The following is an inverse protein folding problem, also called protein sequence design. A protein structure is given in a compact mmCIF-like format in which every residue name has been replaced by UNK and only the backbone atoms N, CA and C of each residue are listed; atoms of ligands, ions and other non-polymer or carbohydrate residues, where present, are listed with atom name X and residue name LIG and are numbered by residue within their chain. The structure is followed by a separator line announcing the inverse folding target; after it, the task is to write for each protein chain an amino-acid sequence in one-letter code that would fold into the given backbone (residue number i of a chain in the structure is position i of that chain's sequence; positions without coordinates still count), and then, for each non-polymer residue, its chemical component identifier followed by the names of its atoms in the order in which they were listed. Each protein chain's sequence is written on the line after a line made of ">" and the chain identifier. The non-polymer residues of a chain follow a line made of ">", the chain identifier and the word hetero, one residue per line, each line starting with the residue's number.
data_IF_676940347771
#
_entry.id   IF_676940347771
#
_cell.length_a   1.000
_cell.length_b   1.000
_cell.length_c   1.000
_cell.angle_alpha   90.00
_cell.angle_beta   90.00
_cell.angle_gamma   90.00
#
_symmetry.space_group_name_H-M   'P 1'
#
loop_
_entity.id
_entity.type
_entity.pdbx_description
1 polymer ?
#
# COMPACT_ATOMS: atom_id res chain seq x y z
N UNK A 1 -0.21 -58.45 31.57
CA UNK A 1 -0.68 -57.67 32.88
C UNK A 1 -1.78 -56.53 32.97
N UNK A 2 -2.85 -57.01 32.24
CA UNK A 2 -4.05 -56.22 33.00
C UNK A 2 -3.91 -55.00 33.10
N UNK A 3 -5.14 -53.90 32.60
CA UNK A 3 -6.76 -54.42 32.74
C UNK A 3 -7.55 -53.76 31.69
N UNK A 4 -8.33 -53.63 31.76
CA UNK A 4 -9.62 -53.24 30.93
C UNK A 4 -10.45 -52.76 31.73
N UNK A 5 -11.00 -51.34 31.45
CA UNK A 5 -11.98 -51.17 32.19
C UNK A 5 -13.36 -50.28 31.32
N UNK A 6 -14.25 -51.26 30.94
CA UNK A 6 -15.24 -50.82 30.36
C UNK A 6 -15.91 -50.17 31.17
N UNK A 7 -17.04 -48.82 30.55
CA UNK A 7 -18.22 -48.23 31.08
C UNK A 7 -19.22 -47.27 30.31
N UNK A 8 -20.01 -48.63 29.96
CA UNK A 8 -21.15 -48.34 29.78
C UNK A 8 -22.35 -47.35 29.30
N UNK A 9 -22.91 -47.47 28.12
CA UNK A 9 -23.66 -46.80 27.52
C UNK A 9 -25.00 -46.62 28.69
N UNK A 10 -25.58 -45.63 28.52
CA UNK A 10 -27.46 -44.84 28.49
C UNK A 10 -27.60 -44.31 27.67
N UNK A 11 -28.60 -44.94 27.19
CA UNK A 11 -29.84 -44.37 25.97
C UNK A 11 -30.74 -43.93 26.42
N UNK A 12 -31.06 -42.92 26.46
CA UNK A 12 -32.39 -42.82 26.83
C UNK A 12 -33.23 -41.75 25.85
N UNK A 13 -34.17 -42.80 25.82
CA UNK A 13 -35.25 -42.03 24.73
C UNK A 13 -36.09 -41.42 25.77
N UNK A 14 -36.86 -40.11 24.80
CA UNK A 14 -37.62 -39.26 25.69
C UNK A 14 -38.94 -39.21 23.83
N UNK A 15 -40.00 -39.56 23.84
CA UNK A 15 -40.62 -39.24 23.07
C UNK A 15 -41.01 -38.14 22.51
N UNK A 16 -41.22 -37.29 21.75
CA UNK A 16 -42.85 -36.95 20.81
C UNK A 16 -43.54 -35.50 21.87
N UNK A 17 -43.55 -34.47 20.89
CA UNK A 17 -44.07 -33.59 20.88
C UNK A 17 -44.47 -33.14 19.68
N UNK A 18 -45.64 -32.87 18.82
CA UNK A 18 -45.90 -32.71 17.47
C UNK A 18 -46.71 -31.08 18.18
N UNK A 19 -46.06 -29.80 17.52
CA UNK A 19 -46.71 -28.75 17.45
C UNK A 19 -46.34 -28.16 15.86
N UNK A 20 -47.52 -28.46 15.47
CA UNK A 20 -47.74 -27.88 14.11
C UNK A 20 -48.03 -26.61 14.24
N UNK A 21 -46.73 -25.46 13.72
CA UNK A 21 -46.83 -23.92 13.77
C UNK A 21 -46.33 -23.06 12.52
N UNK A 22 -46.88 -22.58 11.66
CA UNK A 22 -47.29 -22.36 10.66
C UNK A 22 -46.44 -21.43 9.92
N UNK A 23 -45.95 -21.97 9.13
CA UNK A 23 -44.73 -21.13 8.32
C UNK A 23 -45.03 -19.83 8.10
N UNK A 24 -43.68 -19.00 8.29
CA UNK A 24 -43.15 -17.70 7.47
C UNK A 24 -42.17 -17.81 7.26
N UNK A 25 -41.95 -18.54 5.41
CA UNK A 25 -41.01 -18.43 4.87
C UNK A 25 -40.39 -16.69 5.02
N UNK A 26 -39.99 -16.20 5.67
CA UNK A 26 -38.97 -15.04 5.41
C UNK A 26 -37.82 -15.52 4.99
N UNK A 27 -37.72 -15.18 3.30
CA UNK A 27 -36.56 -15.39 2.28
C UNK A 27 -35.47 -14.32 2.89
N UNK A 28 -34.50 -14.55 3.58
CA UNK A 28 -33.40 -13.83 4.22
C UNK A 28 -32.83 -13.56 2.39
N UNK A 29 -33.09 -12.47 1.96
CA UNK A 29 -32.56 -11.98 0.89
C UNK A 29 -31.04 -11.45 1.82
N UNK A 30 -30.23 -12.11 1.12
CA UNK A 30 -28.87 -12.00 1.58
C UNK A 30 -28.52 -10.26 0.66
N UNK A 31 -28.38 -9.82 1.56
CA UNK A 31 -28.40 -8.43 1.38
C UNK A 31 -26.90 -8.24 0.73
N UNK A 32 -26.72 -8.25 -0.77
CA UNK A 32 -25.49 -7.95 -0.95
C UNK A 32 -24.71 -6.78 -0.65
N UNK A 33 -23.93 -7.04 0.31
CA UNK A 33 -22.81 -5.71 0.72
C UNK A 33 -22.52 -5.04 -0.41
N UNK A 34 -23.11 -3.68 -0.90
CA UNK A 34 -22.96 -2.92 -1.51
C UNK A 34 -21.70 -2.51 -0.97
N UNK A 35 -20.84 -2.51 -1.26
CA UNK A 35 -18.93 -2.03 -1.13
C UNK A 35 -19.49 -0.45 -0.94
N UNK A 36 -20.06 -0.18 0.59
CA UNK A 36 -20.29 1.50 0.75
C UNK A 36 -19.18 2.21 0.65
N UNK A 37 -18.98 2.90 -0.20
CA UNK A 37 -17.59 4.21 -0.46
C UNK A 37 -17.91 5.07 0.94
N UNK A 38 -17.01 5.41 1.05
CA UNK A 38 -17.04 6.61 2.31
C UNK A 38 -17.19 8.18 1.53
N UNK A 39 -17.63 8.83 2.15
CA UNK A 39 -17.78 10.39 1.90
C UNK A 39 -16.72 11.25 1.32
N UNK A 40 -15.67 10.68 1.47
CA UNK A 40 -14.67 11.71 1.16
C UNK A 40 -14.62 10.75 -0.59
N UNK A 41 -14.23 9.10 -1.05
CA UNK A 41 -14.34 8.88 -2.38
C UNK A 41 -15.99 9.11 -2.98
N UNK A 42 -16.83 9.71 -2.67
CA UNK A 42 -18.05 9.63 -3.14
C UNK A 42 -17.85 11.21 -3.80
N UNK A 43 -17.22 11.86 -2.76
CA UNK A 43 -16.85 13.17 -3.31
C UNK A 43 -16.13 13.67 -4.34
N UNK A 44 -15.03 12.31 -4.37
CA UNK A 44 -13.80 12.65 -5.40
C UNK A 44 -14.08 11.89 -6.62
N UNK A 45 -15.54 10.99 -6.73
CA UNK A 45 -15.78 10.54 -7.86
C UNK A 45 -16.57 11.36 -8.54
N UNK A 46 -17.88 11.99 -7.64
CA UNK A 46 -18.03 13.61 -8.36
C UNK A 46 -17.41 14.56 -8.72
N UNK A 47 -16.03 14.10 -8.82
CA UNK A 47 -14.94 15.18 -9.51
C UNK A 47 -14.29 14.57 -10.43
N UNK A 48 -14.56 13.22 -10.96
CA UNK A 48 -13.88 12.98 -11.76
C UNK A 48 -12.77 11.79 -11.79
N UNK A 49 -12.62 11.42 -10.22
CA UNK A 49 -11.76 10.31 -9.74
C UNK A 49 -12.61 9.14 -10.23
N UNK A 50 -11.62 8.08 -9.98
CA UNK A 50 -12.13 6.76 -10.30
C UNK A 50 -11.34 5.77 -9.45
N UNK A 51 -12.02 4.25 -9.12
CA UNK A 51 -11.34 3.73 -8.45
C UNK A 51 -10.78 2.78 -9.45
N UNK A 52 -9.53 2.33 -9.80
CA UNK A 52 -8.92 2.12 -10.74
C UNK A 52 -9.27 -0.19 -10.55
N UNK A 53 -9.36 -0.80 -11.47
CA UNK A 53 -9.70 -2.25 -11.49
C UNK A 53 -8.73 -2.83 -10.88
N UNK A 54 -7.53 -2.16 -10.24
CA UNK A 54 -6.70 -2.85 -9.54
C UNK A 54 -5.44 -1.88 -9.25
N UNK A 55 -5.32 -1.74 -7.66
CA UNK A 55 -4.50 -0.85 -7.36
C UNK A 55 -3.08 -1.14 -8.25
N UNK A 56 -2.33 0.39 -8.34
CA UNK A 56 -1.33 0.50 -8.83
C UNK A 56 0.51 -0.63 -8.31
N UNK A 57 0.91 -1.58 -8.77
CA UNK A 57 2.08 -1.93 -8.03
C UNK A 57 3.37 -1.78 -9.10
N UNK A 58 4.13 -1.36 -8.43
CA UNK A 58 5.44 -1.14 -9.22
C UNK A 58 6.29 0.23 -9.32
N UNK A 59 6.32 0.22 -11.03
CA UNK A 59 6.62 1.47 -10.90
C UNK A 59 5.80 2.35 -11.70
N UNK A 60 5.13 3.20 -10.75
CA UNK A 60 4.69 4.26 -11.58
C UNK A 60 4.46 5.38 -13.00
N UNK A 61 5.91 5.51 -12.96
CA UNK A 61 6.34 5.86 -14.40
C UNK A 61 5.52 7.15 -15.19
N UNK A 62 5.96 7.53 -16.76
CA UNK A 62 5.41 8.18 -17.35
C UNK A 62 4.09 8.73 -17.03
N UNK A 63 3.03 7.43 -17.21
CA UNK A 63 1.51 7.57 -16.51
C UNK A 63 1.06 8.70 -15.55
N UNK A 64 1.99 9.34 -14.69
CA UNK A 64 1.82 9.42 -13.64
C UNK A 64 2.72 10.86 -13.80
N UNK A 65 3.28 11.36 -14.63
CA UNK A 65 4.18 12.41 -14.78
C UNK A 65 5.65 12.66 -14.41
N UNK A 66 5.99 11.35 -14.35
CA UNK A 66 7.56 11.01 -13.82
C UNK A 66 8.02 10.39 -15.33
N UNK A 67 9.31 10.89 -15.76
CA UNK A 67 10.35 10.27 -16.71
C UNK A 67 11.13 9.42 -15.86
N UNK A 68 11.26 8.24 -15.72
CA UNK A 68 11.61 7.22 -15.00
C UNK A 68 13.86 7.13 -15.58
N UNK A 69 14.48 7.80 -14.59
CA UNK A 69 15.89 7.53 -14.75
C UNK A 69 16.65 6.26 -14.54
N UNK A 70 17.62 5.45 -15.29
CA UNK A 70 18.16 4.74 -15.00
C UNK A 70 19.70 4.60 -14.81
N UNK A 71 20.64 4.39 -14.12
CA UNK A 71 21.88 4.01 -13.76
C UNK A 71 22.31 3.30 -14.74
N UNK A 72 23.63 2.77 -14.82
CA UNK A 72 24.53 2.17 -15.11
C UNK A 72 24.91 0.72 -14.63
N UNK A 73 25.00 0.90 -13.21
CA UNK A 73 25.37 -0.08 -12.77
C UNK A 73 24.11 -0.81 -11.67
N UNK A 74 23.99 -1.64 -10.89
CA UNK A 74 23.47 -2.36 -10.09
C UNK A 74 23.78 -1.68 -8.65
N UNK A 75 22.80 -0.51 -8.71
CA UNK A 75 22.85 0.37 -7.33
C UNK A 75 21.37 0.43 -7.68
N UNK A 76 20.70 0.14 -5.95
CA UNK A 76 19.50 -0.18 -5.72
C UNK A 76 19.14 0.01 -4.18
N UNK A 77 17.51 0.62 -4.10
CA UNK A 77 16.87 0.39 -3.40
C UNK A 77 16.07 -0.87 -2.98
N UNK A 78 16.50 -1.75 -1.59
CA UNK A 78 15.09 -2.29 -1.22
C UNK A 78 14.21 -2.46 -0.01
N UNK A 79 13.34 -2.19 -0.61
CA UNK A 79 12.10 -1.42 0.38
C UNK A 79 11.37 -2.58 0.60
N UNK A 80 10.99 -2.59 2.07
CA UNK A 80 10.16 -3.51 2.83
C UNK A 80 8.86 -2.81 3.21
N UNK A 81 7.52 -3.53 3.13
CA UNK A 81 6.51 -2.12 3.57
C UNK A 81 5.54 -3.33 4.57
N UNK A 82 5.58 -3.13 5.70
CA UNK A 82 4.69 -3.94 6.59
C UNK A 82 3.60 -3.88 6.62
N UNK A 83 2.99 -4.24 7.24
CA UNK A 83 0.89 -4.46 6.95
C UNK A 83 0.83 -2.96 7.66
N UNK A 84 -0.57 -2.62 7.39
CA UNK A 84 -1.50 -1.08 7.72
C UNK A 84 -1.74 -0.50 6.68
N UNK A 85 -0.33 -0.83 5.51
CA UNK A 85 -1.36 0.72 4.61
C UNK A 85 -0.31 0.45 3.08
N UNK A 86 -0.48 1.01 2.00
CA UNK A 86 0.26 0.61 0.96
C UNK A 86 0.93 2.23 1.12
N UNK A 87 2.47 2.12 0.12
CA UNK A 87 3.44 3.19 0.12
C UNK A 87 3.29 3.60 -1.30
N UNK A 88 3.04 5.14 -1.58
CA UNK A 88 4.07 5.48 -2.99
C UNK A 88 5.34 6.09 -2.62
N UNK A 89 6.28 5.99 -3.68
CA UNK A 89 7.82 6.73 -2.97
C UNK A 89 8.21 7.34 -4.36
N UNK A 90 8.54 8.53 -4.18
CA UNK A 90 8.89 9.40 -4.90
C UNK A 90 10.06 9.77 -4.47
N UNK A 91 11.68 8.75 -5.22
CA UNK A 91 12.66 9.31 -5.50
C UNK A 91 13.80 10.28 -6.04
N UNK A 92 13.35 11.36 -5.37
CA UNK A 92 14.02 12.90 -5.63
C UNK A 92 15.43 13.51 -5.67
N UNK A 93 16.02 13.97 -6.39
CA UNK A 93 17.27 13.96 -6.61
C UNK A 93 17.71 15.12 -5.99
N UNK A 94 18.45 15.36 -4.96
CA UNK A 94 18.43 16.50 -4.33
C UNK A 94 19.18 17.77 -4.07
N UNK A 95 19.76 17.56 -5.77
CA UNK A 95 20.62 18.53 -6.20
C UNK A 95 19.40 19.81 -6.86
N UNK A 96 18.46 19.14 -7.94
CA UNK A 96 17.53 19.80 -8.73
C UNK A 96 16.26 19.44 -8.25
N UNK A 97 16.13 19.00 -7.33
CA UNK A 97 14.69 18.15 -7.01
C UNK A 97 13.90 17.95 -7.97
N UNK A 98 14.53 16.65 -9.09
CA UNK A 98 13.65 16.44 -9.78
C UNK A 98 13.62 15.24 -9.27
N UNK A 99 11.95 14.43 -9.34
CA UNK A 99 11.57 13.29 -9.45
C UNK A 99 12.45 12.45 -10.42
N UNK A 100 13.30 11.13 -10.54
CA UNK A 100 13.63 10.28 -11.32
C UNK A 100 12.91 8.59 -11.16
N UNK A 101 12.26 8.53 -10.10
CA UNK A 101 11.67 7.48 -10.04
C UNK A 101 10.42 7.78 -9.32
N UNK A 102 9.08 7.00 -9.49
CA UNK A 102 7.63 7.17 -8.89
C UNK A 102 7.24 5.91 -8.24
N UNK A 103 6.96 4.82 -7.59
CA UNK A 103 6.93 3.62 -7.09
C UNK A 103 5.68 3.43 -6.58
N UNK A 104 4.52 2.42 -6.48
CA UNK A 104 4.08 1.84 -5.73
C UNK A 104 4.09 0.49 -5.20
N UNK A 105 4.06 0.45 -3.71
CA UNK A 105 4.27 -0.29 -3.44
C UNK A 105 3.05 -1.20 -2.19
N UNK A 106 2.49 -2.08 -2.31
CA UNK A 106 1.26 -2.69 -1.69
C UNK A 106 1.84 -3.29 -0.04
N UNK A 107 1.16 -3.05 0.73
CA UNK A 107 1.08 -3.70 1.97
C UNK A 107 1.91 -5.27 2.03
N UNK A 108 2.87 -5.42 3.07
CA UNK A 108 3.26 -6.72 3.25
C UNK A 108 4.17 -7.20 2.19
N UNK A 109 4.65 -6.21 1.25
CA UNK A 109 5.31 -6.35 0.01
C UNK A 109 7.13 -6.10 0.01
N UNK A 110 7.79 -6.44 -0.59
CA UNK A 110 8.97 -6.03 -0.82
C UNK A 110 9.08 -5.20 -2.28
N UNK A 111 10.21 -4.47 -2.76
CA UNK A 111 10.35 -3.83 -4.02
C UNK A 111 11.92 -3.71 -3.58
N UNK A 112 12.67 -3.95 -4.88
CA UNK A 112 14.04 -3.95 -5.44
C UNK A 112 13.53 -2.56 -6.29
N UNK A 113 14.12 -1.48 -6.31
CA UNK A 113 14.37 -0.42 -7.18
C UNK A 113 15.75 -0.34 -7.76
N UNK A 114 16.12 -1.12 -9.17
CA UNK A 114 17.22 -1.17 -9.29
C UNK A 114 17.77 -0.10 -10.35
N UNK A 115 18.94 -0.06 -10.37
CA UNK A 115 19.39 1.00 -11.91
C UNK A 115 19.39 2.28 -11.40
N UNK A 116 18.92 2.44 -9.71
CA UNK A 116 19.44 4.02 -9.73
C UNK A 116 20.73 4.63 -9.79
N UNK A 117 20.43 5.70 -10.71
CA UNK A 117 21.58 6.81 -11.48
C UNK A 117 22.86 7.13 -10.11
N UNK A 118 24.01 7.13 -10.06
CA UNK A 118 24.81 7.83 -9.33
C UNK A 118 24.18 9.02 -8.90
N UNK A 119 24.57 9.80 -7.54
CA UNK A 119 23.88 11.13 -7.28
C UNK A 119 23.33 11.05 -5.61
N UNK A 120 23.18 11.89 -5.51
CA UNK A 120 22.23 12.31 -3.62
C UNK A 120 21.42 12.14 -4.19
N UNK A 121 19.68 11.35 -3.14
CA UNK A 121 18.88 11.50 -3.18
C UNK A 121 17.74 11.36 -1.89
N UNK A 122 16.55 12.38 -1.99
CA UNK A 122 15.88 11.95 -1.20
C UNK A 122 14.49 11.10 -1.41
N UNK A 123 13.74 10.47 -0.60
CA UNK A 123 12.47 10.37 -0.48
C UNK A 123 11.43 10.88 -0.12
N UNK A 124 10.06 10.77 -0.81
CA UNK A 124 9.27 11.47 -0.75
C UNK A 124 8.13 10.46 -0.82
N UNK A 125 7.28 9.90 0.54
CA UNK A 125 6.47 9.56 0.88
C UNK A 125 5.09 9.74 0.94
N UNK A 126 4.16 9.09 0.44
CA UNK A 126 2.79 8.89 0.35
C UNK A 126 2.11 7.40 1.08
N UNK A 127 1.76 7.52 2.18
CA UNK A 127 0.81 6.46 2.77
C UNK A 127 -0.42 6.78 2.57
N UNK A 128 -1.03 5.22 2.93
CA UNK A 128 -2.48 4.81 2.76
C UNK A 128 -3.23 4.07 2.51
N UNK A 129 -4.32 3.99 2.16
CA UNK A 129 -5.29 2.76 1.26
C UNK A 129 -6.30 3.41 0.99
N UNK A 130 -6.46 2.53 -0.30
CA UNK A 130 -7.95 3.24 -1.35
C UNK A 130 -7.51 4.07 -1.85
N UNK A 131 -6.56 3.62 -2.76
CA UNK A 131 -6.11 4.10 -3.89
C UNK A 131 -6.80 4.59 -4.98
N UNK A 132 -7.13 6.01 -5.30
CA UNK A 132 -8.05 6.31 -6.42
C UNK A 132 -7.27 7.24 -7.36
N UNK A 133 -7.57 7.22 -8.71
CA UNK A 133 -7.16 8.18 -10.02
C UNK A 133 -7.54 8.95 -10.49
N UNK A 134 -7.62 9.88 -10.98
CA UNK A 134 -8.10 10.71 -12.00
C UNK A 134 -7.11 11.29 -13.56
N UNK A 135 -7.76 11.18 -14.62
CA UNK A 135 -7.43 11.33 -15.47
C UNK A 135 -7.17 12.92 -16.36
N UNK A 136 -6.03 13.19 -16.40
CA UNK A 136 -5.87 14.50 -16.96
C UNK A 136 -6.19 14.94 -18.09
N UNK A 137 -6.54 13.91 -18.73
CA UNK A 137 -6.86 14.14 -20.42
C UNK A 137 -5.59 14.46 -21.18
N UNK A 138 -4.65 14.21 -20.87
CA UNK A 138 -3.73 14.86 -21.52
C UNK A 138 -2.38 13.67 -21.48
N UNK A 139 -2.87 12.40 -21.66
CA UNK A 139 -2.55 10.95 -21.25
C UNK A 139 -1.49 10.64 -20.03
N UNK A 140 -1.87 11.49 -18.96
CA UNK A 140 -1.54 11.35 -17.29
C UNK A 140 -2.37 11.34 -16.92
N UNK A 141 -1.75 10.75 -15.67
CA UNK A 141 -2.79 10.41 -14.53
C UNK A 141 -2.10 10.64 -12.97
N UNK A 142 -2.94 11.73 -12.58
CA UNK A 142 -3.14 11.77 -10.58
C UNK A 142 -3.49 10.87 -10.06
N UNK A 143 -2.68 10.16 -9.21
CA UNK A 143 -2.65 9.26 -8.04
C UNK A 143 -2.81 9.43 -6.70
N UNK A 144 -3.36 9.34 -5.79
CA UNK A 144 -3.47 9.36 -4.33
C UNK A 144 -4.47 8.28 -2.98
N UNK A 145 -4.32 8.61 -1.98
CA UNK A 145 -5.10 7.71 -1.48
C UNK A 145 -6.16 8.28 -1.07
N UNK A 146 -6.95 7.42 -0.33
CA UNK A 146 -8.12 8.16 0.23
C UNK A 146 -8.84 8.01 2.01
N UNK A 147 -7.83 6.65 2.36
CA UNK A 147 -8.16 6.49 3.57
C UNK A 147 -6.75 6.64 4.04
N UNK A 148 -6.70 6.96 5.68
CA UNK A 148 -5.58 6.74 6.61
C UNK A 148 -3.93 7.36 5.57
N UNK A 149 -4.41 8.36 4.92
CA UNK A 149 -3.31 9.37 4.83
C UNK A 149 -2.27 9.75 5.37
N UNK A 150 -0.92 10.04 5.29
CA UNK A 150 -0.13 11.05 5.43
C UNK A 150 0.97 11.08 4.40
N UNK A 151 1.82 12.18 4.27
CA UNK A 151 2.82 11.96 3.63
C UNK A 151 3.77 12.71 4.15
N UNK A 152 5.17 11.99 3.88
CA UNK A 152 6.57 12.32 4.91
C UNK A 152 7.80 12.63 3.83
N UNK A 153 8.53 13.21 4.36
CA UNK A 153 9.89 12.98 3.46
C UNK A 153 11.20 12.95 4.09
N UNK A 154 12.11 11.98 3.77
CA UNK A 154 12.80 11.73 4.34
C UNK A 154 14.22 12.80 4.91
N UNK A 155 14.40 12.49 6.10
CA UNK A 155 15.41 13.30 6.29
C UNK A 155 16.92 13.14 6.11
N UNK A 156 16.82 11.73 5.94
CA UNK A 156 18.33 11.39 5.39
C UNK A 156 19.09 11.35 3.46
N UNK A 157 19.60 11.82 3.15
CA UNK A 157 20.02 11.90 2.26
C UNK A 157 20.64 10.23 1.82
N UNK A 158 20.47 9.33 0.71
CA UNK A 158 21.04 8.39 -0.06
C UNK A 158 22.37 8.32 -0.89
N UNK A 159 23.73 8.49 -0.97
CA UNK A 159 24.36 8.66 -1.98
C UNK A 159 24.75 7.77 -2.65
N UNK A 160 24.41 7.42 -4.04
CA UNK A 160 24.85 6.36 -4.65
C UNK A 160 25.93 6.72 -5.45
N UNK A 161 26.95 7.61 -4.70
CA UNK A 161 28.21 7.90 -5.11
C UNK A 161 28.20 8.80 -6.37
N UNK A 162 29.74 8.98 -6.84
CA UNK A 162 29.79 10.25 -7.48
C UNK A 162 30.36 9.47 -9.06
N UNK A 163 29.43 10.34 -10.19
CA UNK A 163 30.36 9.20 -11.26
C UNK A 163 31.67 8.91 -11.58
N UNK A 164 31.66 7.91 -12.27
CA UNK A 164 33.19 7.50 -12.20
C UNK A 164 33.87 6.30 -10.37
N UNK A 165 32.37 6.51 -9.60
CA UNK A 165 32.46 5.38 -8.62
C UNK A 165 32.14 4.23 -9.32
N UNK A 166 33.58 2.96 -8.58
CA UNK A 166 33.15 1.19 -9.40
C UNK A 166 32.37 1.25 -7.71
N UNK A 167 31.88 2.31 -6.41
CA UNK A 167 31.63 0.91 -5.41
C UNK A 167 29.99 1.44 -5.82
N UNK A 168 29.26 -0.62 -5.56
CA UNK A 168 27.99 -0.87 -5.62
C UNK A 168 27.47 -0.32 -4.27
N UNK A 169 26.46 0.85 -4.28
CA UNK A 169 25.93 1.28 -3.06
C UNK A 169 24.58 0.80 -2.83
N UNK A 170 23.85 0.16 -1.85
CA UNK A 170 22.59 -0.37 -2.12
C UNK A 170 22.07 0.37 -0.47
N UNK A 171 21.03 0.18 -0.46
CA UNK A 171 20.01 0.74 0.68
C UNK A 171 19.12 0.32 0.76
N UNK A 172 18.86 -0.88 2.29
CA UNK A 172 17.85 -1.31 2.84
C UNK A 172 17.11 -0.56 3.45
N UNK A 173 15.65 -0.21 2.94
CA UNK A 173 14.72 0.95 4.05
C UNK A 173 13.66 -0.48 4.46
N UNK A 174 13.00 -0.38 5.83
CA UNK A 174 12.36 -1.05 6.32
C UNK A 174 11.03 0.43 6.43
N UNK A 175 9.62 0.23 6.10
CA UNK A 175 8.62 1.42 6.13
C UNK A 175 7.43 0.16 7.03
N UNK A 176 6.98 0.49 7.81
CA UNK A 176 5.98 -0.20 9.02
C UNK A 176 5.36 1.08 9.50
N UNK A 177 4.01 0.74 9.87
CA UNK A 177 3.13 1.53 10.48
C UNK A 177 2.35 0.27 11.15
N UNK A 178 2.66 0.96 12.76
CA UNK A 178 1.76 0.12 13.55
C UNK A 178 1.40 1.24 14.57
N UNK A 179 0.08 0.63 14.75
CA UNK A 179 -0.98 1.43 15.51
C UNK A 179 -1.02 2.92 15.39
N UNK A 180 -1.08 3.71 13.96
CA UNK A 180 -0.77 5.01 13.54
C UNK A 180 0.51 5.68 13.62
N UNK A 181 1.18 4.70 14.09
CA UNK A 181 3.33 5.19 14.21
C UNK A 181 3.83 4.54 12.84
N UNK A 182 4.16 5.90 12.44
CA UNK A 182 5.20 5.64 11.43
C UNK A 182 6.85 4.56 12.13
N UNK A 183 7.03 3.66 11.99
CA UNK A 183 8.56 3.12 12.44
C UNK A 183 9.47 2.60 10.98
N UNK A 184 9.99 3.73 10.18
CA UNK A 184 10.79 3.57 9.44
C UNK A 184 12.60 3.68 9.79
N UNK A 185 13.34 2.29 9.20
CA UNK A 185 14.64 2.59 9.75
C UNK A 185 15.68 3.93 9.61
N UNK A 186 14.76 5.18 8.62
CA UNK A 186 15.38 6.26 8.78
C UNK A 186 14.53 7.29 8.64
N UNK A 187 14.67 8.35 9.16
CA UNK A 187 14.21 9.25 9.53
C UNK A 187 13.49 9.82 8.50
N UNK A 188 12.22 10.93 8.84
CA UNK A 188 11.10 11.01 8.09
C UNK A 188 10.61 12.73 8.81
N UNK A 189 10.33 13.93 7.87
CA UNK A 189 9.31 14.73 8.87
C UNK A 189 8.17 14.27 7.15
N UNK A 190 7.13 14.76 8.40
CA UNK A 190 5.53 15.13 7.71
C UNK A 190 5.74 16.35 7.03
N UNK A 191 5.08 16.39 5.78
CA UNK A 191 4.86 17.11 4.61
C UNK A 191 3.39 17.52 4.07
N UNK A 192 3.47 18.02 3.54
CA UNK A 192 1.97 18.56 3.19
C UNK A 192 1.52 17.89 1.62
N UNK A 193 0.44 17.38 1.26
CA UNK A 193 0.03 16.88 -0.20
C UNK A 193 0.59 17.67 -0.77
N UNK A 194 0.50 18.96 -1.26
CA UNK A 194 0.66 19.86 -2.29
C UNK A 194 2.22 19.47 -2.06
N UNK A 195 3.51 19.46 -1.21
CA UNK A 195 4.75 19.14 -1.20
C UNK A 195 5.08 17.79 -2.03
N UNK A 196 4.27 16.79 -1.31
CA UNK A 196 4.42 15.41 -1.61
C UNK A 196 4.44 15.62 -3.45
N UNK A 197 3.50 16.39 -4.01
CA UNK A 197 3.22 16.47 -5.78
C UNK A 197 4.01 17.20 -6.59
N UNK A 198 5.05 18.00 -6.13
CA UNK A 198 5.99 18.62 -6.40
C UNK A 198 6.67 17.85 -6.71
#
# INVERSE_FOLDING_TARGET
>A
MKQISNFVILVLLFLSILETGCSNSSTSTKKQDATRFSKNQEDLMGKGWYIPKSAPVGELSYKYGVTSKFGQQDKYFDIEIGDGCDVAIKIVNQTNDQCIRYVFIPANTTANIQMIPQGQYYLKLAYGKDWMEYDNGDGTIDGKFTSNVSYDKSVDVFDFGKKNSSSVINYVLQINIKESLLQNNFQTVSISESEFRK
#
